data_IF_829559765661
#
_entry.id   IF_829559765661
#
_cell.length_a   1.000
_cell.length_b   1.000
_cell.length_c   1.000
_cell.angle_alpha   90.00
_cell.angle_beta   90.00
_cell.angle_gamma   90.00
#
_symmetry.space_group_name_H-M   'P 1'
#
loop_
_entity.id
_entity.type
_entity.pdbx_description
1 polymer ?
#
# COMPACT_ATOMS: atom_id res chain seq x y z
N UNK A 1 -6.96 -12.84 7.66
CA UNK A 1 -7.45 -12.22 6.58
C UNK A 1 -8.01 -11.20 6.20
N UNK A 2 -7.52 -10.29 5.19
CA UNK A 2 -7.93 -9.07 4.66
C UNK A 2 -9.17 -9.27 3.64
N UNK A 3 -10.31 -8.85 4.15
CA UNK A 3 -11.14 -8.76 2.90
C UNK A 3 -11.71 -7.46 2.89
N UNK A 4 -12.13 -6.60 1.52
CA UNK A 4 -12.46 -5.77 1.39
C UNK A 4 -13.61 -5.83 0.07
N UNK A 5 -14.94 -4.95 0.65
CA UNK A 5 -16.06 -4.94 -0.41
C UNK A 5 -17.21 -5.26 -0.42
N UNK A 6 -17.04 -7.20 0.34
CA UNK A 6 -17.68 -7.99 0.16
C UNK A 6 -17.87 -8.61 1.65
N UNK A 7 -19.20 -8.05 2.51
CA UNK A 7 -19.26 -8.16 3.90
C UNK A 7 -19.69 -10.20 4.04
N UNK A 8 -20.38 -10.12 3.02
CA UNK A 8 -20.85 -11.90 2.50
C UNK A 8 -19.96 -13.16 2.98
N UNK A 9 -18.92 -12.93 2.25
CA UNK A 9 -17.61 -13.15 2.38
C UNK A 9 -16.73 -13.33 3.80
N UNK A 10 -16.26 -12.30 4.54
CA UNK A 10 -16.09 -12.04 5.55
C UNK A 10 -16.82 -12.22 7.02
N UNK A 11 -17.87 -12.71 6.36
CA UNK A 11 -19.32 -13.11 7.91
C UNK A 11 -18.96 -14.81 7.38
N UNK A 12 -18.91 -15.31 6.27
CA UNK A 12 -18.60 -16.93 5.80
C UNK A 12 -17.79 -17.29 6.81
N UNK A 13 -16.07 -16.69 6.37
CA UNK A 13 -14.90 -16.84 6.93
C UNK A 13 -15.00 -16.93 8.87
N UNK A 14 -15.26 -15.71 9.42
CA UNK A 14 -15.87 -15.69 10.68
C UNK A 14 -16.75 -17.27 11.00
N UNK A 15 -17.50 -17.79 10.58
CA UNK A 15 -18.42 -18.68 10.75
C UNK A 15 -17.40 -20.23 10.72
N UNK A 16 -16.35 -19.88 9.83
CA UNK A 16 -14.98 -20.99 9.81
C UNK A 16 -13.66 -20.58 10.95
N UNK A 17 -14.31 -19.90 12.05
CA UNK A 17 -13.30 -19.40 12.73
C UNK A 17 -12.44 -18.56 12.52
N UNK A 18 -12.31 -18.05 11.10
CA UNK A 18 -11.54 -17.34 10.62
C UNK A 18 -10.97 -16.00 11.30
N UNK A 19 -9.92 -15.65 12.03
CA UNK A 19 -10.26 -14.27 11.99
C UNK A 19 -9.68 -13.55 10.95
N UNK A 20 -10.49 -12.62 10.66
CA UNK A 20 -10.88 -11.65 9.60
C UNK A 20 -11.12 -9.83 10.22
N UNK A 21 -10.42 -9.58 9.42
CA UNK A 21 -9.98 -7.70 9.48
C UNK A 21 -10.39 -7.07 8.27
N UNK A 22 -11.70 -6.38 8.47
CA UNK A 22 -12.25 -5.67 7.22
C UNK A 22 -11.57 -4.52 6.85
N UNK A 23 -11.15 -4.53 5.99
CA UNK A 23 -10.93 -2.81 5.22
C UNK A 23 -12.23 -2.51 4.87
N UNK A 24 -12.45 -0.97 5.13
CA UNK A 24 -13.71 -0.49 4.75
C UNK A 24 -13.21 0.40 3.54
N UNK A 25 -13.63 -0.21 2.77
CA UNK A 25 -13.34 -0.24 1.28
C UNK A 25 -14.78 0.42 0.49
N UNK A 26 -14.70 1.86 -0.09
CA UNK A 26 -15.73 2.22 -0.51
C UNK A 26 -15.50 2.81 -1.74
N UNK A 27 -16.46 2.35 -3.08
CA UNK A 27 -16.03 3.65 -4.22
C UNK A 27 -15.62 5.29 -4.26
N UNK A 28 -14.45 5.12 -4.72
CA UNK A 28 -13.98 6.95 -5.02
C UNK A 28 -15.09 7.56 -5.55
N UNK A 29 -15.43 8.44 -4.70
CA UNK A 29 -16.45 9.46 -5.38
C UNK A 29 -16.22 9.98 -7.05
N UNK A 30 -17.46 10.19 -7.32
CA UNK A 30 -17.16 10.10 -9.09
C UNK A 30 -16.31 11.36 -9.41
N UNK A 31 -16.12 12.51 -8.86
CA UNK A 31 -15.36 13.32 -9.15
C UNK A 31 -13.39 12.92 -9.10
N UNK A 32 -13.53 11.78 -8.05
CA UNK A 32 -12.15 11.03 -8.27
C UNK A 32 -11.64 10.28 -9.20
N UNK A 33 -12.71 9.16 -9.73
CA UNK A 33 -13.72 8.01 -10.33
C UNK A 33 -12.59 8.80 -12.15
N UNK A 34 -13.23 9.63 -12.64
CA UNK A 34 -12.80 9.90 -13.87
C UNK A 34 -11.07 10.51 -14.04
N UNK A 35 -10.45 10.72 -12.94
CA UNK A 35 -8.89 10.58 -12.68
C UNK A 35 -8.48 9.43 -12.58
N UNK A 36 -8.77 8.32 -11.73
CA UNK A 36 -9.16 6.95 -11.57
C UNK A 36 -8.84 6.20 -13.32
N UNK A 37 -9.86 6.51 -13.66
CA UNK A 37 -10.08 6.21 -15.05
C UNK A 37 -8.92 6.27 -15.69
N UNK A 38 -8.82 7.40 -15.70
CA UNK A 38 -7.51 8.33 -16.76
C UNK A 38 -6.31 7.35 -16.33
N UNK A 39 -6.01 7.46 -15.22
CA UNK A 39 -4.87 6.63 -14.94
C UNK A 39 -4.77 4.90 -14.99
N UNK A 40 -5.61 4.31 -14.88
CA UNK A 40 -6.15 2.81 -15.21
C UNK A 40 -5.92 2.81 -16.76
N UNK A 41 -6.38 3.78 -17.55
CA UNK A 41 -6.24 3.54 -19.00
C UNK A 41 -4.76 4.33 -19.40
N UNK A 42 -3.96 4.32 -18.32
CA UNK A 42 -2.61 4.99 -19.51
C UNK A 42 -1.70 4.29 -19.53
N UNK A 43 -1.27 3.81 -20.82
CA UNK A 43 -0.39 2.36 -20.94
C UNK A 43 1.00 2.91 -20.62
N UNK A 44 1.55 4.05 -20.39
CA UNK A 44 2.95 4.30 -19.31
C UNK A 44 2.53 3.60 -18.23
N UNK A 45 1.86 2.85 -17.81
CA UNK A 45 1.58 2.51 -15.73
C UNK A 45 2.51 1.16 -16.17
N UNK A 46 1.96 0.46 -17.49
CA UNK A 46 3.02 -0.59 -17.79
C UNK A 46 4.41 -0.95 -17.48
N UNK A 47 5.15 -0.19 -18.38
CA UNK A 47 6.58 0.07 -18.09
C UNK A 47 6.80 0.64 -16.82
N UNK A 48 6.31 1.61 -16.31
CA UNK A 48 6.39 2.11 -14.38
C UNK A 48 6.23 1.25 -13.59
N UNK A 49 4.98 0.03 -14.03
CA UNK A 49 5.25 -0.81 -12.61
C UNK A 49 5.79 -1.59 -13.23
N UNK A 50 6.84 -2.33 -14.24
CA UNK A 50 7.68 -3.15 -14.18
C UNK A 50 9.27 -2.67 -14.11
N UNK A 51 9.08 -1.65 -13.94
CA UNK A 51 10.74 -0.76 -13.32
C UNK A 51 10.47 -0.85 -12.23
N UNK A 52 9.30 -0.91 -11.44
CA UNK A 52 8.97 -0.42 -9.62
C UNK A 52 9.25 -1.19 -9.40
N UNK A 53 8.75 -2.97 -10.05
CA UNK A 53 8.74 -4.28 -9.18
C UNK A 53 10.18 -4.52 -9.62
N UNK A 54 10.86 -4.44 -10.95
CA UNK A 54 12.21 -4.96 -10.90
C UNK A 54 13.01 -4.45 -9.86
N UNK A 55 13.25 -2.85 -9.86
CA UNK A 55 13.56 -2.43 -8.38
C UNK A 55 13.48 -2.52 -7.29
N UNK A 56 12.55 -3.04 -7.23
CA UNK A 56 12.39 -3.89 -5.71
C UNK A 56 12.59 -5.26 -5.45
N UNK A 57 12.38 -6.09 -6.52
CA UNK A 57 13.77 -7.17 -7.33
C UNK A 57 14.65 -7.24 -6.96
N UNK A 58 15.05 -6.42 -7.36
CA UNK A 58 16.71 -6.39 -7.81
C UNK A 58 17.46 -5.60 -6.30
N UNK A 59 17.24 -5.09 -5.59
CA UNK A 59 17.46 -4.16 -4.24
C UNK A 59 18.19 -5.26 -3.42
N UNK A 60 19.61 -5.38 -3.41
CA UNK A 60 20.18 -5.77 -2.52
C UNK A 60 20.51 -5.36 -1.05
N UNK A 61 19.33 -4.95 -0.21
CA UNK A 61 19.88 -4.03 1.03
C UNK A 61 21.37 -4.30 1.66
N UNK A 62 22.09 -3.81 2.49
CA UNK A 62 22.78 -3.97 3.68
C UNK A 62 23.13 -3.34 4.65
N UNK A 63 23.35 -3.46 5.76
CA UNK A 63 23.47 -2.83 6.82
C UNK A 63 24.96 -1.95 6.40
N UNK A 64 25.43 -0.74 6.18
CA UNK A 64 26.43 0.03 6.69
C UNK A 64 26.48 0.76 7.52
N UNK A 65 26.02 0.64 8.24
CA UNK A 65 25.99 1.45 9.98
C UNK A 65 25.03 1.42 10.75
N UNK A 66 25.36 2.40 11.64
CA UNK A 66 24.05 2.46 12.52
C UNK A 66 24.33 3.83 13.12
N UNK A 67 23.29 5.07 13.57
CA UNK A 67 23.58 6.12 14.05
C UNK A 67 22.18 6.58 13.92
N UNK A 68 21.60 7.60 14.85
CA UNK A 68 20.86 8.88 15.32
C UNK A 68 19.86 8.98 14.07
N UNK A 69 18.52 8.56 14.91
CA UNK A 69 17.64 9.13 13.94
C UNK A 69 17.55 10.53 13.17
N UNK A 70 17.74 11.62 15.14
CA UNK A 70 18.12 13.02 14.38
C UNK A 70 19.16 13.14 13.22
N UNK A 71 20.38 12.69 13.08
CA UNK A 71 21.18 12.60 12.22
C UNK A 71 21.08 12.64 11.05
N UNK A 72 20.29 11.36 10.42
CA UNK A 72 19.72 11.23 9.25
C UNK A 72 18.80 11.35 8.62
N UNK A 73 17.54 11.40 9.57
CA UNK A 73 16.37 11.86 9.00
C UNK A 73 16.18 13.31 9.18
N UNK A 74 16.85 14.15 9.96
CA UNK A 74 16.73 16.01 9.86
C UNK A 74 15.42 15.91 11.38
N UNK A 75 15.31 14.85 12.12
CA UNK A 75 14.04 15.11 12.77
C UNK A 75 14.53 16.52 14.03
N UNK A 76 13.67 17.82 14.21
CA UNK A 76 14.40 18.55 14.94
C UNK A 76 13.71 17.92 16.76
N UNK A 77 14.37 18.52 17.54
CA UNK A 77 14.06 17.92 18.79
C UNK A 77 12.22 18.01 19.00
N UNK A 78 11.83 17.18 19.67
CA UNK A 78 10.30 16.53 20.00
C UNK A 78 9.75 16.38 18.59
N UNK A 79 10.07 16.20 17.55
CA UNK A 79 9.86 15.57 16.27
C UNK A 79 9.95 14.08 16.27
N UNK A 80 8.57 13.21 15.94
CA UNK A 80 8.45 11.89 16.17
C UNK A 80 7.42 11.13 14.98
N UNK A 81 8.17 10.16 14.24
CA UNK A 81 7.37 9.69 13.46
C UNK A 81 6.51 8.23 13.63
#
# INVERSE_FOLDING_TARGET
VAAAGIRLLSDALRDQGVQVVDALWEPPSEVVGASLAQVAADLRRLAANERAVQAMIEAKPAVVGVTTAAETLGLEPRQFL
#
